data_IF_162674009255
#
_entry.id   IF_162674009255
#
_cell.length_a   1.000
_cell.length_b   1.000
_cell.length_c   1.000
_cell.angle_alpha   90.00
_cell.angle_beta   90.00
_cell.angle_gamma   90.00
#
_symmetry.space_group_name_H-M   'P 1'
#
loop_
_entity.id
_entity.type
_entity.pdbx_description
1 polymer ?
#
# COMPACT_ATOMS: atom_id res chain seq x y z
N UNK A 1 12.55 4.66 6.57
CA UNK A 1 12.28 4.09 5.81
C UNK A 1 10.78 5.22 5.60
N UNK A 2 10.47 5.33 4.22
CA UNK A 2 9.19 5.83 3.87
C UNK A 2 7.94 5.27 4.71
N UNK A 3 7.09 5.82 4.55
CA UNK A 3 5.46 4.84 5.03
C UNK A 3 5.40 4.35 3.54
N UNK A 4 4.50 3.63 3.82
CA UNK A 4 4.14 2.66 2.65
C UNK A 4 2.84 3.87 2.00
N UNK A 5 2.00 4.58 2.79
CA UNK A 5 1.39 5.58 2.05
C UNK A 5 2.52 6.40 1.12
N UNK A 6 3.86 7.22 1.67
CA UNK A 6 4.52 7.62 1.12
C UNK A 6 5.02 6.91 -0.17
N UNK A 7 5.43 5.84 -0.25
CA UNK A 7 5.58 5.53 -1.44
C UNK A 7 4.39 5.17 -2.70
N UNK A 8 2.92 4.84 -2.19
CA UNK A 8 1.99 5.34 -3.50
C UNK A 8 2.01 6.30 -3.55
N UNK A 9 1.99 7.66 -2.39
CA UNK A 9 1.76 8.75 -3.24
C UNK A 9 2.96 9.56 -4.09
N UNK A 10 4.08 8.80 -3.82
CA UNK A 10 5.61 8.83 -5.02
C UNK A 10 5.02 7.92 -6.51
N UNK A 11 4.72 6.96 -6.31
CA UNK A 11 4.37 6.38 -7.75
C UNK A 11 2.97 7.19 -8.26
N UNK A 12 1.98 7.43 -7.64
CA UNK A 12 0.66 8.46 -8.05
C UNK A 12 1.61 9.77 -8.57
N UNK A 13 2.36 10.29 -7.83
CA UNK A 13 3.08 11.35 -8.76
C UNK A 13 4.16 11.19 -9.89
N UNK A 14 4.74 9.84 -9.95
CA UNK A 14 5.00 9.56 -11.50
C UNK A 14 3.76 9.20 -12.82
N UNK A 15 2.98 8.75 -12.20
CA UNK A 15 1.81 8.42 -13.02
C UNK A 15 1.32 9.46 -13.16
N UNK A 16 0.55 10.18 -12.63
CA UNK A 16 0.24 11.72 -12.59
C UNK A 16 1.20 12.31 -13.63
N UNK A 17 2.27 12.08 -13.31
CA UNK A 17 3.36 13.20 -14.50
C UNK A 17 3.63 12.62 -15.75
N UNK A 18 3.56 11.72 -16.05
CA UNK A 18 3.45 10.98 -16.93
C UNK A 18 4.76 10.32 -17.48
N UNK A 19 5.38 10.18 -16.38
CA UNK A 19 6.97 10.02 -16.50
C UNK A 19 7.16 8.97 -15.23
N UNK A 20 8.47 8.10 -15.49
CA UNK A 20 8.88 7.20 -14.37
C UNK A 20 9.00 5.45 -14.82
N UNK A 21 9.36 4.96 -14.33
CA UNK A 21 9.42 3.72 -14.48
C UNK A 21 7.84 2.96 -14.49
N UNK A 22 7.33 3.22 -13.47
CA UNK A 22 6.64 3.13 -12.88
C UNK A 22 5.27 3.07 -13.92
N UNK A 23 5.80 4.29 -14.80
CA UNK A 23 4.47 4.67 -15.82
C UNK A 23 4.50 4.01 -16.87
N UNK A 24 5.85 3.85 -16.95
CA UNK A 24 5.98 3.27 -18.27
C UNK A 24 5.72 1.64 -18.31
N UNK A 25 5.93 0.79 -17.00
CA UNK A 25 5.34 -0.32 -16.76
C UNK A 25 3.73 -0.15 -17.05
N UNK A 26 3.10 0.73 -16.38
CA UNK A 26 1.47 0.80 -16.03
C UNK A 26 1.13 0.63 -17.63
N UNK A 27 1.87 1.32 -18.56
CA UNK A 27 1.56 1.64 -20.18
C UNK A 27 2.02 0.56 -20.70
N UNK A 28 2.69 -0.46 -20.64
CA UNK A 28 3.35 -1.24 -21.06
C UNK A 28 2.15 -2.86 -20.87
N UNK A 29 1.89 -2.48 -19.75
CA UNK A 29 0.39 -3.33 -19.50
C UNK A 29 -1.04 -3.23 -19.68
N UNK A 30 -0.85 -1.87 -20.11
CA UNK A 30 -2.00 -1.31 -20.82
C UNK A 30 -2.18 -1.61 -22.01
N UNK A 31 -1.08 -1.50 -22.63
CA UNK A 31 -0.94 -1.59 -24.53
C UNK A 31 -1.12 -3.53 -24.02
N UNK A 32 -0.58 -4.00 -23.48
CA UNK A 32 -0.59 -5.66 -23.59
C UNK A 32 -2.35 -6.06 -23.33
N UNK A 33 -3.59 -5.26 -22.14
CA UNK A 33 -4.37 -5.70 -21.94
C UNK A 33 -5.11 -4.31 -23.10
N UNK A 34 -4.97 -4.08 -24.37
CA UNK A 34 -5.52 -2.90 -25.10
C UNK A 34 -6.59 -2.37 -24.37
N UNK A 35 -6.21 -1.95 -23.45
CA UNK A 35 -6.72 -0.58 -22.49
C UNK A 35 -6.29 1.01 -23.11
N UNK A 36 -6.89 1.10 -24.15
CA UNK A 36 -7.12 2.53 -24.80
C UNK A 36 -8.03 3.33 -23.45
N UNK A 37 -7.41 4.60 -23.33
CA UNK A 37 -8.44 6.03 -23.32
C UNK A 37 -9.00 5.41 -21.65
N UNK A 38 -7.89 5.26 -20.81
CA UNK A 38 -8.34 4.93 -19.40
C UNK A 38 -8.79 6.27 -18.76
N UNK A 39 -10.21 6.37 -17.59
CA UNK A 39 -11.00 7.05 -17.62
C UNK A 39 -10.69 7.64 -16.17
N UNK A 40 -10.21 9.25 -16.07
CA UNK A 40 -9.83 10.11 -15.44
C UNK A 40 -10.83 10.16 -14.13
N UNK A 41 -10.77 8.88 -13.48
CA UNK A 41 -11.55 8.83 -12.21
C UNK A 41 -11.13 7.93 -11.51
N UNK A 42 -11.77 8.27 -10.37
CA UNK A 42 -11.44 7.18 -9.07
C UNK A 42 -11.76 5.80 -9.39
N UNK A 43 -11.29 4.48 -9.19
CA UNK A 43 -11.87 3.31 -9.58
C UNK A 43 -12.73 3.25 -8.17
N UNK A 44 -13.80 2.04 -8.51
CA UNK A 44 -14.72 1.77 -8.02
C UNK A 44 -14.05 1.20 -6.41
N UNK A 45 -15.01 0.89 -5.55
CA UNK A 45 -14.54 0.28 -4.25
C UNK A 45 -14.58 -1.26 -4.62
N UNK A 46 -14.98 -1.84 -5.53
CA UNK A 46 -15.24 -2.96 -5.92
C UNK A 46 -14.08 -4.16 -5.93
N UNK A 47 -13.60 -5.36 -5.78
CA UNK A 47 -13.01 -6.36 -6.10
C UNK A 47 -12.76 -6.77 -7.41
N UNK A 48 -13.77 -6.36 -7.94
CA UNK A 48 -13.58 -6.68 -9.14
C UNK A 48 -13.04 -6.09 -10.04
N UNK A 49 -12.20 -4.95 -10.07
CA UNK A 49 -10.54 -4.50 -10.61
C UNK A 49 -9.64 -5.38 -10.35
N UNK A 50 -9.43 -6.35 -9.22
CA UNK A 50 -8.39 -7.35 -9.45
C UNK A 50 -8.48 -8.81 -10.51
N UNK A 51 -9.44 -8.47 -11.26
CA UNK A 51 -9.80 -9.31 -12.48
C UNK A 51 -9.51 -8.68 -13.69
N UNK A 52 -8.71 -9.08 -14.85
CA UNK A 52 -8.41 -8.63 -15.65
C UNK A 52 -9.77 -7.83 -16.75
N UNK A 53 -9.59 -6.85 -17.41
CA UNK A 53 -10.52 -5.90 -17.77
C UNK A 53 -11.54 -7.04 -19.37
N UNK A 54 -11.35 -7.92 -19.49
CA UNK A 54 -11.57 -8.77 -20.38
C UNK A 54 -12.98 -9.43 -19.81
N UNK A 55 -13.02 -9.01 -18.18
CA UNK A 55 -14.41 -9.88 -18.08
C UNK A 55 -14.95 -8.92 -17.21
N UNK A 56 -15.54 -8.27 -17.52
CA UNK A 56 -16.94 -7.43 -17.89
C UNK A 56 -18.15 -8.23 -16.84
N UNK A 57 -18.44 -9.55 -17.04
CA UNK A 57 -18.72 -10.38 -16.12
C UNK A 57 -18.48 -11.36 -15.68
N UNK A 58 -18.32 -12.26 -14.64
CA UNK A 58 -17.26 -13.70 -14.89
C UNK A 58 -18.09 -14.73 -15.56
N UNK A 59 -19.13 -14.31 -16.14
CA UNK A 59 -20.18 -15.11 -16.89
C UNK A 59 -19.80 -15.01 -18.42
N UNK A 60 -19.43 -13.93 -18.75
CA UNK A 60 -19.59 -13.00 -19.99
C UNK A 60 -18.28 -13.34 -20.85
N UNK A 61 -18.62 -14.82 -21.54
CA UNK A 61 -16.65 -15.37 -21.73
C UNK A 61 -16.12 -14.44 -23.51
N UNK A 62 -17.28 -13.63 -23.49
CA UNK A 62 -16.80 -12.83 -25.33
C UNK A 62 -15.76 -12.13 -24.80
N UNK A 63 -15.36 -11.60 -24.00
CA UNK A 63 -14.58 -10.88 -23.85
C UNK A 63 -12.65 -11.97 -24.03
N UNK A 64 -13.36 -12.62 -22.67
CA UNK A 64 -12.58 -14.16 -22.74
C UNK A 64 -11.78 -14.47 -24.42
N UNK A 65 -13.03 -14.77 -24.86
CA UNK A 65 -12.47 -15.47 -26.43
C UNK A 65 -11.65 -14.52 -27.05
N UNK A 66 -11.73 -13.07 -27.33
CA UNK A 66 -11.56 -12.05 -27.88
C UNK A 66 -9.74 -11.88 -27.50
N UNK A 67 -9.73 -11.72 -25.96
CA UNK A 67 -8.18 -11.88 -25.53
C UNK A 67 -7.72 -13.15 -26.41
N UNK A 68 -7.63 -13.81 -25.56
CA UNK A 68 -7.70 -15.36 -26.06
C UNK A 68 -7.09 -15.69 -27.71
N UNK A 69 -8.46 -15.71 -28.48
CA UNK A 69 -7.76 -15.58 -29.92
C UNK A 69 -6.57 -14.69 -30.01
N UNK A 70 -6.65 -13.11 -29.82
CA UNK A 70 -5.28 -12.64 -30.16
C UNK A 70 -3.75 -12.87 -28.44
N UNK A 71 -3.97 -13.51 -27.97
CA UNK A 71 -2.83 -13.99 -26.88
C UNK A 71 -2.02 -15.12 -27.49
N UNK A 72 -0.80 -14.70 -27.60
CA UNK A 72 0.46 -14.81 -28.58
C UNK A 72 1.13 -16.47 -27.85
N UNK A 73 0.55 -16.69 -26.79
CA UNK A 73 1.00 -17.77 -25.28
C UNK A 73 0.01 -18.55 -24.81
N UNK A 74 -0.98 -18.28 -25.61
CA UNK A 74 -2.81 -19.58 -24.75
C UNK A 74 -2.97 -20.38 -25.97
N UNK A 75 -2.99 -21.63 -25.34
CA UNK A 75 -3.58 -22.86 -26.24
C UNK A 75 -4.93 -22.50 -27.11
N UNK A 76 -4.70 -23.10 -28.14
CA UNK A 76 -6.41 -22.49 -28.71
C UNK A 76 -7.49 -22.95 -28.04
N UNK A 77 -8.24 -22.35 -28.28
CA UNK A 77 -9.87 -23.15 -27.75
C UNK A 77 -10.10 -24.49 -28.38
N UNK A 78 -10.11 -25.39 -27.71
CA UNK A 78 -10.50 -26.59 -28.37
C UNK A 78 -11.93 -26.71 -28.42
N UNK A 79 -12.90 -26.25 -28.56
CA UNK A 79 -14.63 -26.35 -28.58
C UNK A 79 -15.23 -24.91 -29.02
N UNK A 80 -15.62 -24.94 -30.18
CA UNK A 80 -16.82 -24.11 -30.45
C UNK A 80 -18.00 -23.77 -29.41
N UNK A 81 -18.67 -22.91 -29.59
CA UNK A 81 -19.45 -22.45 -28.08
C UNK A 81 -21.19 -23.65 -28.71
N UNK A 82 -21.23 -24.78 -28.06
CA UNK A 82 -22.60 -25.35 -28.25
C UNK A 82 -24.09 -24.32 -27.39
N UNK A 83 -24.97 -24.69 -28.47
CA UNK A 83 -25.70 -23.69 -28.21
C UNK A 83 -26.48 -23.35 -27.08
N UNK A 84 -26.30 -24.34 -26.10
CA UNK A 84 -27.26 -24.52 -24.70
C UNK A 84 -26.88 -23.46 -23.69
N UNK A 85 -27.13 -22.21 -23.28
CA UNK A 85 -26.74 -21.68 -21.95
C UNK A 85 -26.86 -22.11 -20.55
N UNK A 86 -27.89 -23.07 -20.96
CA UNK A 86 -28.68 -23.59 -19.51
C UNK A 86 -27.50 -24.79 -18.81
N UNK A 87 -26.92 -25.43 -19.55
CA UNK A 87 -25.72 -26.11 -19.48
C UNK A 87 -23.94 -26.52 -18.65
N UNK A 88 -24.01 -24.85 -18.00
CA UNK A 88 -23.12 -24.53 -17.18
C UNK A 88 -22.86 -24.24 -16.12
N UNK A 89 -24.02 -25.68 -15.07
CA UNK A 89 -23.61 -25.46 -14.16
C UNK A 89 -22.58 -26.06 -13.28
N UNK A 90 -21.64 -26.69 -13.93
CA UNK A 90 -20.04 -27.39 -13.92
C UNK A 90 -19.20 -26.91 -15.28
N UNK A 91 -18.59 -25.42 -15.22
CA UNK A 91 -17.28 -25.23 -15.57
C UNK A 91 -15.96 -26.10 -16.16
N UNK A 92 -16.06 -26.78 -17.30
CA UNK A 92 -15.80 -27.84 -17.45
C UNK A 92 -14.00 -27.41 -16.70
N UNK A 93 -13.44 -28.49 -16.70
CA UNK A 93 -12.14 -28.09 -16.02
C UNK A 93 -10.69 -27.36 -17.08
N UNK A 94 -11.10 -27.57 -18.27
CA UNK A 94 -10.28 -27.04 -19.18
C UNK A 94 -10.62 -25.42 -18.91
N UNK A 95 -11.85 -25.13 -18.79
CA UNK A 95 -12.47 -23.30 -18.63
C UNK A 95 -11.68 -22.95 -17.00
N UNK A 96 -11.63 -23.49 -15.86
CA UNK A 96 -11.79 -23.04 -15.04
C UNK A 96 -9.98 -23.33 -15.02
N UNK A 97 -9.22 -23.60 -15.70
CA UNK A 97 -7.53 -23.79 -15.82
C UNK A 97 -7.35 -22.49 -16.46
N UNK A 98 -7.83 -21.79 -17.72
CA UNK A 98 -7.92 -21.32 -18.69
C UNK A 98 -8.49 -20.01 -18.02
N UNK A 99 -9.61 -19.44 -16.94
CA UNK A 99 -9.51 -18.57 -16.17
C UNK A 99 -8.56 -18.25 -14.92
N UNK A 100 -8.59 -19.14 -14.47
CA UNK A 100 -6.80 -18.95 -13.34
C UNK A 100 -5.36 -18.90 -14.33
N UNK A 101 -5.55 -19.16 -15.29
CA UNK A 101 -4.11 -18.53 -16.12
C UNK A 101 -4.54 -16.96 -16.19
N UNK A 102 -5.43 -16.39 -16.71
CA UNK A 102 -5.78 -14.96 -17.13
C UNK A 102 -5.59 -14.31 -15.95
N UNK A 103 -6.19 -14.98 -14.66
CA UNK A 103 -6.15 -14.21 -13.19
C UNK A 103 -4.75 -14.32 -12.82
N UNK A 104 -3.67 -15.57 -13.11
CA UNK A 104 -2.60 -15.50 -12.62
C UNK A 104 -1.36 -15.02 -13.47
N UNK A 105 -1.91 -14.35 -15.07
CA UNK A 105 -0.84 -13.67 -15.69
C UNK A 105 -1.34 -12.24 -15.46
N UNK A 106 -2.59 -11.91 -15.38
CA UNK A 106 -3.25 -10.27 -14.66
C UNK A 106 -2.27 -9.71 -13.68
N UNK A 107 -1.82 -10.95 -12.29
CA UNK A 107 -1.39 -11.26 -11.18
C UNK A 107 -0.06 -10.94 -11.42
N UNK A 108 0.78 -11.26 -11.95
CA UNK A 108 2.12 -11.10 -12.87
C UNK A 108 2.58 -9.94 -13.55
N UNK A 109 1.15 -9.62 -14.55
CA UNK A 109 1.90 -8.14 -14.48
C UNK A 109 1.48 -6.78 -13.98
N UNK A 110 0.58 -7.12 -13.14
CA UNK A 110 0.44 -5.89 -11.99
C UNK A 110 1.94 -6.30 -10.82
N UNK A 111 2.20 -7.36 -10.62
CA UNK A 111 3.08 -7.50 -9.94
C UNK A 111 4.79 -6.69 -10.83
N UNK A 112 4.80 -7.08 -12.15
CA UNK A 112 5.76 -6.18 -12.88
C UNK A 112 5.69 -5.11 -12.87
N UNK A 113 4.19 -4.05 -12.95
CA UNK A 113 4.46 -3.09 -12.41
C UNK A 113 4.78 -2.16 -11.47
N UNK A 114 4.26 -3.16 -10.36
CA UNK A 114 4.78 -2.73 -8.82
C UNK A 114 6.52 -2.65 -9.15
N UNK A 115 7.17 -4.24 -9.00
CA UNK A 115 8.25 -4.06 -9.24
C UNK A 115 9.16 -2.90 -10.23
N UNK A 116 8.66 -2.44 -11.30
CA UNK A 116 9.12 -1.43 -11.72
C UNK A 116 8.79 0.15 -11.22
N UNK A 117 8.30 0.00 -10.63
CA UNK A 117 7.90 1.22 -9.56
C UNK A 117 8.71 1.35 -8.63
N UNK A 118 9.88 0.15 -8.19
CA UNK A 118 10.72 0.30 -6.88
C UNK A 118 9.71 -0.12 -5.70
N UNK A 119 8.63 -0.68 -5.83
CA UNK A 119 7.80 -1.35 -4.95
C UNK A 119 8.47 -2.26 -4.03
N UNK A 120 9.30 -2.35 -2.58
CA UNK A 120 10.23 -3.17 -2.11
C UNK A 120 9.50 -4.36 -2.11
N UNK A 121 10.31 -5.54 -2.56
CA UNK A 121 10.31 -6.74 -2.77
C UNK A 121 9.20 -7.71 -1.47
N UNK A 122 9.70 -6.94 -0.57
CA UNK A 122 8.71 -7.48 0.85
C UNK A 122 7.01 -7.43 0.93
N UNK A 123 6.46 -6.59 -0.01
CA UNK A 123 5.29 -6.09 -0.29
C UNK A 123 5.31 -7.13 -1.82
N UNK A 124 5.69 -7.68 -2.29
CA UNK A 124 5.60 -8.20 -3.67
C UNK A 124 6.40 -9.49 -3.80
N UNK A 125 6.22 -10.45 -2.62
CA UNK A 125 6.67 -11.78 -2.55
C UNK A 125 5.73 -12.47 -3.20
N UNK A 126 6.70 -13.72 -4.33
CA UNK A 126 5.61 -14.11 -4.99
C UNK A 126 5.04 -15.85 -3.97
N UNK A 127 4.26 -15.51 -3.31
CA UNK A 127 3.26 -16.32 -2.27
C UNK A 127 2.03 -16.62 -3.41
N UNK A 128 2.00 -17.60 -3.60
CA UNK A 128 0.47 -18.61 -4.28
C UNK A 128 -0.38 -18.87 -3.07
N UNK A 129 -1.43 -18.69 -2.95
CA UNK A 129 -1.90 -17.61 -3.68
C UNK A 129 -1.49 -15.99 -2.46
N UNK A 130 -2.04 -14.96 -2.90
CA UNK A 130 -1.55 -12.87 -2.86
C UNK A 130 -2.11 -13.55 -1.65
N UNK A 131 -1.35 -13.18 -0.89
CA UNK A 131 -1.88 -12.83 0.67
C UNK A 131 -2.50 -11.72 0.93
N UNK A 132 -3.23 -11.24 2.28
CA UNK A 132 -4.35 -10.44 2.28
C UNK A 132 -3.82 -9.13 2.73
N UNK A 133 -2.03 -9.15 3.19
CA UNK A 133 -1.27 -8.36 2.90
C UNK A 133 -0.87 -7.22 2.01
N UNK A 134 -1.14 -8.31 0.78
CA UNK A 134 -0.82 -8.01 -0.39
C UNK A 134 -1.62 -7.12 -1.71
N UNK A 135 -2.74 -7.35 -1.27
CA UNK A 135 -3.87 -7.15 -1.90
C UNK A 135 -4.10 -5.73 -2.00
N UNK A 136 -3.62 -4.71 -0.79
CA UNK A 136 -3.54 -3.50 -0.82
C UNK A 136 -2.71 -2.79 -2.20
N UNK A 137 -1.24 -3.34 -2.48
CA UNK A 137 -0.49 -3.07 -3.47
C UNK A 137 -1.26 -3.71 -5.12
N UNK A 138 -1.66 -4.59 -5.20
CA UNK A 138 -2.14 -5.32 -6.01
C UNK A 138 -3.61 -4.14 -6.49
N UNK A 139 -4.33 -3.85 -5.39
CA UNK A 139 -5.63 -3.15 -6.09
C UNK A 139 -5.31 -1.50 -6.53
N UNK A 140 -4.09 -1.01 -5.66
CA UNK A 140 -3.12 -0.07 -6.28
C UNK A 140 -2.72 0.05 -7.69
N UNK A 141 -2.22 -0.99 -7.93
CA UNK A 141 -1.25 -1.14 -9.33
C UNK A 141 -2.76 -1.15 -10.53
N UNK A 142 -3.72 -2.31 -10.26
CA UNK A 142 -4.78 -2.30 -11.03
C UNK A 142 -5.44 -0.75 -11.40
N UNK A 143 -6.05 -0.14 -10.01
CA UNK A 143 -6.08 1.08 -10.20
C UNK A 143 -5.40 1.99 -11.35
N UNK A 144 -4.36 2.21 -11.12
CA UNK A 144 -2.90 2.43 -12.01
C UNK A 144 -3.27 2.02 -13.26
N UNK A 145 -3.60 1.09 -13.74
CA UNK A 145 -3.63 0.29 -14.76
C UNK A 145 -5.04 0.74 -15.75
N UNK A 146 -5.96 0.56 -15.00
CA UNK A 146 -7.30 0.97 -15.50
C UNK A 146 -8.10 2.18 -15.79
N UNK A 147 -7.05 3.05 -14.82
CA UNK A 147 -7.51 4.66 -14.47
C UNK A 147 -6.85 5.47 -14.65
N UNK A 148 -6.68 6.81 -15.19
CA UNK A 148 -6.02 7.88 -14.86
C UNK A 148 -5.94 8.32 -13.64
N UNK A 149 -5.17 9.17 -13.17
CA UNK A 149 -5.17 9.54 -12.11
C UNK A 149 -5.98 10.89 -12.36
N UNK A 150 -6.97 11.52 -11.36
CA UNK A 150 -7.86 12.76 -11.32
C UNK A 150 -7.04 13.96 -11.09
N UNK A 151 -7.05 15.35 -11.64
CA UNK A 151 -6.43 16.15 -11.46
C UNK A 151 -7.07 17.14 -10.88
N UNK A 152 -8.18 16.46 -10.07
CA UNK A 152 -8.22 17.56 -8.46
C UNK A 152 -7.66 17.00 -7.60
N UNK A 153 -7.62 18.11 -6.27
CA UNK A 153 -6.70 17.80 -5.49
C UNK A 153 -7.53 16.72 -4.84
N UNK A 154 -8.59 16.45 -4.31
CA UNK A 154 -9.08 15.60 -3.11
C UNK A 154 -9.88 14.70 -4.12
N UNK A 155 -9.44 14.00 -5.32
CA UNK A 155 -9.48 12.66 -5.65
C UNK A 155 -8.26 12.47 -6.07
N UNK A 156 -7.28 12.79 -6.17
CA UNK A 156 -5.75 12.51 -6.82
C UNK A 156 -4.78 12.10 -4.87
N UNK A 157 -5.76 12.49 -3.64
CA UNK A 157 -5.41 11.80 -2.55
C UNK A 157 -6.20 10.66 -2.58
N UNK A 158 -7.43 10.50 -2.75
CA UNK A 158 -7.96 9.37 -2.64
C UNK A 158 -7.65 8.44 -3.52
N UNK A 159 -6.97 8.95 -4.79
CA UNK A 159 -6.30 7.53 -5.79
C UNK A 159 -5.33 7.15 -5.26
N UNK A 160 -3.98 7.61 -4.30
CA UNK A 160 -3.18 7.36 -4.02
C UNK A 160 -3.50 6.39 -2.22
N UNK A 161 -4.70 6.78 -2.26
CA UNK A 161 -4.85 5.90 -0.67
C UNK A 161 -6.19 4.83 -1.34
N UNK A 162 -6.13 4.55 -2.73
CA UNK A 162 -6.95 3.72 -3.29
C UNK A 162 -5.85 2.16 -2.49
N UNK A 163 -6.97 1.07 -2.44
CA UNK A 163 -6.54 -0.18 -2.57
C UNK A 163 -5.87 0.03 -1.25
N UNK A 164 -5.45 1.01 0.01
CA UNK A 164 -5.19 1.17 1.12
C UNK A 164 -5.55 -0.13 2.20
N UNK A 165 -4.16 -0.79 3.19
CA UNK A 165 -5.03 -1.03 4.04
C UNK A 165 -6.50 -0.74 3.97
N UNK A 166 -7.42 -1.63 4.54
CA UNK A 166 -8.84 -0.76 5.37
C UNK A 166 -8.59 0.41 6.52
N UNK A 167 -8.77 1.50 6.71
CA UNK A 167 -8.16 2.10 8.05
C UNK A 167 -8.43 1.25 9.37
N UNK A 168 -7.16 0.37 9.60
CA UNK A 168 -7.21 -0.35 10.45
C UNK A 168 -7.64 0.38 11.44
N UNK A 169 -8.73 0.68 12.34
CA UNK A 169 -8.80 0.92 13.46
C UNK A 169 -7.97 0.56 14.53
N UNK A 170 -7.00 1.47 14.75
CA UNK A 170 -5.91 1.53 15.34
C UNK A 170 -5.85 1.06 16.64
N UNK A 171 -5.76 -0.14 17.05
CA UNK A 171 -5.44 -0.37 18.57
C UNK A 171 -3.49 -0.63 18.47
N UNK A 172 -3.80 0.19 19.93
CA UNK A 172 -2.27 0.60 20.10
C UNK A 172 -1.80 -0.05 21.30
N UNK A 173 -0.32 -0.79 20.95
CA UNK A 173 -0.13 -1.66 22.19
C UNK A 173 1.38 -0.44 22.76
N UNK A 174 1.75 -0.20 24.11
CA UNK A 174 2.63 0.46 25.02
C UNK A 174 4.09 -0.41 24.19
N UNK A 175 5.45 0.28 24.22
CA UNK A 175 6.26 -0.47 24.03
C UNK A 175 6.60 -1.68 24.94
N UNK A 176 6.31 -1.89 25.91
CA UNK A 176 5.96 -3.27 26.59
C UNK A 176 4.46 -4.01 26.04
N UNK A 177 3.94 -3.89 25.59
CA UNK A 177 3.36 -4.84 24.72
C UNK A 177 3.81 -5.11 23.76
N UNK A 178 4.16 -4.02 23.11
CA UNK A 178 5.77 -4.62 21.80
C UNK A 178 6.82 -5.56 22.16
N UNK A 179 7.40 -5.50 22.83
CA UNK A 179 8.11 -6.53 23.49
C UNK A 179 7.34 -7.30 23.87
N UNK A 180 6.04 -7.95 24.41
CA UNK A 180 5.46 -8.66 24.90
C UNK A 180 5.12 -9.70 22.96
N UNK A 181 4.67 -8.56 21.93
CA UNK A 181 4.33 -9.05 21.09
C UNK A 181 5.63 -10.11 20.41
N UNK A 182 6.84 -9.47 20.58
CA UNK A 182 8.18 -9.99 19.95
C UNK A 182 8.34 -11.12 20.31
N UNK A 183 7.95 -11.45 22.12
CA UNK A 183 8.40 -12.27 22.74
C UNK A 183 7.38 -13.15 22.65
N UNK A 184 5.80 -12.98 22.30
CA UNK A 184 5.15 -14.12 21.53
C UNK A 184 5.27 -14.41 20.21
N UNK A 185 5.52 -13.23 19.70
CA UNK A 185 6.26 -14.30 17.89
C UNK A 185 7.39 -15.13 17.79
N UNK A 186 8.78 -14.81 18.91
CA UNK A 186 9.54 -15.76 19.49
C UNK A 186 9.29 -16.52 19.67
N UNK A 187 8.49 -17.02 20.83
CA UNK A 187 7.80 -17.88 21.41
C UNK A 187 6.74 -19.12 20.60
N UNK A 188 6.25 -18.58 19.79
CA UNK A 188 5.69 -18.95 18.71
C UNK A 188 6.82 -20.24 17.50
N UNK A 189 7.80 -19.18 16.93
CA UNK A 189 8.59 -19.89 16.20
C UNK A 189 9.33 -20.90 17.11
N UNK A 190 10.04 -20.92 18.24
CA UNK A 190 10.76 -21.59 19.07
C UNK A 190 9.58 -23.28 19.34
N UNK A 191 8.37 -22.86 19.59
CA UNK A 191 7.39 -23.52 20.23
C UNK A 191 7.17 -24.53 18.15
N UNK A 192 7.02 -24.80 17.89
CA UNK A 192 6.93 -24.86 16.40
C UNK A 192 8.41 -25.78 16.11
N UNK A 193 9.53 -24.71 15.93
CA UNK A 193 10.37 -26.25 16.08
C UNK A 193 10.84 -27.37 16.81
N UNK A 194 9.50 -26.75 18.49
CA UNK A 194 9.97 -27.97 19.48
C UNK A 194 9.06 -29.01 19.21
N UNK A 195 7.86 -28.68 18.43
CA UNK A 195 6.99 -29.66 18.18
C UNK A 195 7.24 -30.44 17.00
N UNK A 196 7.91 -30.23 15.68
CA UNK A 196 8.51 -30.28 14.89
C UNK A 196 9.63 -31.56 15.49
N UNK A 197 10.58 -31.49 16.04
CA UNK A 197 11.65 -32.15 16.56
C UNK A 197 10.58 -33.50 17.38
N UNK A 198 9.73 -33.13 18.18
CA UNK A 198 8.84 -34.10 18.97
C UNK A 198 8.54 -34.98 17.88
N UNK A 199 8.04 -34.62 16.51
CA UNK A 199 7.32 -35.31 15.88
C UNK A 199 8.54 -36.23 15.24
N UNK A 200 9.42 -35.76 14.99
CA UNK A 200 10.50 -36.33 13.92
C UNK A 200 11.48 -37.53 15.41
N UNK A 201 11.28 -37.34 16.36
CA UNK A 201 11.83 -37.76 17.53
C UNK A 201 10.85 -38.93 18.09
N UNK A 202 9.67 -38.96 17.77
CA UNK A 202 8.58 -39.60 18.49
C UNK A 202 8.73 -41.23 18.72
N UNK A 203 9.64 -41.79 18.70
CA UNK A 203 9.90 -43.33 19.08
C UNK A 203 11.50 -43.43 20.25
N UNK A 204 12.04 -42.22 19.81
CA UNK A 204 13.19 -42.00 20.57
C UNK A 204 12.56 -41.59 21.91
N UNK A 205 12.09 -40.60 22.10
CA UNK A 205 11.07 -39.78 23.09
C UNK A 205 10.39 -40.41 24.02
N UNK A 206 10.27 -40.66 25.81
CA UNK A 206 9.46 -40.64 26.66
C UNK A 206 7.92 -40.31 25.80
N UNK A 207 7.13 -41.37 26.64
CA UNK A 207 5.74 -41.28 26.51
C UNK A 207 5.29 -39.96 26.75
N UNK A 208 5.68 -39.48 27.93
CA UNK A 208 5.16 -38.26 28.34
C UNK A 208 5.93 -37.30 27.81
N UNK A 209 5.19 -36.35 27.70
CA UNK A 209 4.91 -35.20 26.52
C UNK A 209 5.91 -34.04 27.37
N UNK A 210 5.97 -33.84 28.61
CA UNK A 210 6.55 -33.24 29.21
C UNK A 210 8.05 -33.98 29.15
N UNK A 211 8.50 -34.60 29.48
CA UNK A 211 9.70 -35.83 29.64
C UNK A 211 10.22 -35.16 28.04
N UNK A 212 9.37 -35.79 27.08
CA UNK A 212 9.72 -35.43 25.54
C UNK A 212 9.96 -33.99 24.94
N UNK A 213 9.71 -32.79 25.45
CA UNK A 213 9.71 -31.82 25.49
C UNK A 213 11.00 -30.89 26.38
N UNK A 214 11.07 -31.58 27.50
CA UNK A 214 12.36 -31.15 28.16
C UNK A 214 13.57 -31.90 27.68
N UNK A 215 13.79 -33.16 26.93
CA UNK A 215 14.74 -33.83 26.32
C UNK A 215 15.33 -32.85 24.84
N UNK A 216 13.59 -32.73 24.30
CA UNK A 216 14.12 -32.23 22.87
C UNK A 216 15.04 -30.43 23.21
N UNK A 217 14.41 -29.79 24.17
CA UNK A 217 14.80 -28.49 24.74
C UNK A 217 16.32 -28.41 24.87
N UNK A 218 16.55 -29.80 25.54
CA UNK A 218 18.17 -30.04 25.93
C UNK A 218 19.27 -30.53 24.50
N UNK A 219 18.30 -31.34 24.08
CA UNK A 219 19.29 -31.71 22.64
C UNK A 219 19.17 -30.47 21.45
N UNK A 220 18.21 -29.84 21.47
CA UNK A 220 18.40 -28.86 20.46
C UNK A 220 18.42 -27.32 20.72
N UNK A 221 19.10 -27.31 22.17
CA UNK A 221 19.04 -25.81 22.92
C UNK A 221 19.60 -25.01 21.79
N UNK A 222 20.85 -24.91 21.25
CA UNK A 222 21.87 -24.36 20.60
C UNK A 222 20.78 -23.85 19.00
N UNK A 223 19.80 -25.10 18.76
CA UNK A 223 19.12 -24.42 17.11
C UNK A 223 18.17 -23.81 17.95
N UNK A 224 17.25 -23.92 18.78
CA UNK A 224 16.34 -23.20 19.14
C UNK A 224 16.84 -22.02 19.99
N UNK A 225 18.26 -21.62 20.24
CA UNK A 225 18.14 -19.87 20.54
C UNK A 225 18.60 -19.85 19.05
N UNK A 226 19.15 -20.02 18.10
CA UNK A 226 19.36 -19.18 16.65
C UNK A 226 18.32 -19.31 16.69
N UNK A 227 16.89 -19.69 16.37
CA UNK A 227 15.93 -19.72 16.16
C UNK A 227 15.09 -18.21 16.93
N UNK A 228 15.08 -18.23 18.11
CA UNK A 228 15.05 -17.26 19.06
C UNK A 228 16.06 -15.81 18.41
N UNK A 229 17.06 -15.52 18.56
CA UNK A 229 17.59 -14.69 17.67
C UNK A 229 17.07 -14.14 16.45
N UNK A 230 16.99 -15.42 15.51
CA UNK A 230 16.30 -14.76 14.41
C UNK A 230 15.22 -14.60 14.25
N UNK A 231 14.09 -14.77 15.15
CA UNK A 231 12.71 -14.32 15.07
C UNK A 231 12.58 -13.42 15.66
N UNK A 232 13.48 -12.87 16.44
CA UNK A 232 13.48 -11.71 17.09
C UNK A 232 14.24 -10.68 16.63
N UNK A 233 15.33 -11.03 15.30
CA UNK A 233 15.95 -9.85 14.66
C UNK A 233 14.62 -9.61 13.21
N UNK A 234 14.10 -10.78 12.92
CA UNK A 234 13.06 -10.69 11.83
C UNK A 234 12.01 -9.82 12.25
N UNK A 235 11.51 -9.96 13.22
CA UNK A 235 10.52 -9.63 13.92
C UNK A 235 10.51 -7.26 14.30
N UNK A 236 12.16 -7.27 14.83
CA UNK A 236 12.34 -6.18 15.27
C UNK A 236 12.21 -5.45 13.50
N UNK A 237 13.35 -5.90 12.85
CA UNK A 237 13.29 -5.62 11.31
C UNK A 237 11.79 -5.45 10.75
N UNK A 238 10.78 -6.24 10.64
CA UNK A 238 9.37 -6.06 10.56
C UNK A 238 8.64 -4.98 11.06
N UNK A 239 9.11 -4.99 12.44
CA UNK A 239 8.63 -3.24 12.99
C UNK A 239 9.03 -2.21 12.44
N UNK A 240 10.35 -2.15 12.23
CA UNK A 240 11.26 -1.23 11.94
C UNK A 240 10.73 -1.06 10.36
N UNK A 241 10.80 -1.63 9.46
CA UNK A 241 10.21 -1.66 8.38
C UNK A 241 8.80 -1.17 7.86
N UNK A 242 7.89 -1.93 8.55
CA UNK A 242 6.25 -1.84 8.67
C UNK A 242 6.18 -1.46 10.09
N UNK A 243 6.86 -0.37 10.30
CA UNK A 243 6.30 0.30 12.09
C UNK A 243 4.60 -0.39 11.61
N UNK A 244 3.69 -0.59 12.47
CA UNK A 244 2.14 -0.90 11.66
C UNK A 244 1.27 0.25 11.34
N UNK A 245 1.12 0.66 10.75
CA UNK A 245 0.74 2.20 10.37
C UNK A 245 -0.66 2.54 11.02
N UNK A 246 0.37 3.19 12.03
CA UNK A 246 -0.68 3.61 13.27
C UNK A 246 -0.13 4.06 14.54
N UNK A 247 1.00 3.92 14.90
CA UNK A 247 2.17 3.79 16.33
C UNK A 247 1.94 5.32 17.51
N UNK A 248 0.84 6.22 17.08
CA UNK A 248 0.76 7.19 18.50
C UNK A 248 -0.24 6.99 18.67
N UNK A 249 -0.62 6.95 20.27
CA UNK A 249 -1.85 6.43 20.94
C UNK A 249 -1.97 7.90 22.08
N UNK A 250 -2.26 8.99 21.31
CA UNK A 250 -2.76 9.89 21.97
C UNK A 250 -3.84 10.11 22.68
N UNK A 251 -4.06 9.62 24.08
CA UNK A 251 -5.19 9.90 24.63
C UNK A 251 -6.03 11.10 24.24
N UNK A 252 -7.26 11.09 23.37
CA UNK A 252 -7.81 11.66 23.15
C UNK A 252 -9.58 11.33 23.96
N UNK A 253 -9.55 12.36 24.33
CA UNK A 253 -11.18 12.40 25.42
C UNK A 253 -11.80 13.01 24.22
N UNK A 254 -12.49 12.54 23.40
CA UNK A 254 -13.15 13.56 22.34
C UNK A 254 -14.27 14.33 22.71
N UNK A 255 -14.51 14.27 24.20
CA UNK A 255 -14.93 15.51 24.71
C UNK A 255 -14.04 17.11 25.18
N UNK A 256 -13.12 16.84 25.02
CA UNK A 256 -11.99 17.56 25.39
C UNK A 256 -11.02 18.06 24.84
N UNK A 257 -10.50 17.34 24.12
CA UNK A 257 -9.27 17.06 23.06
C UNK A 257 -9.53 17.27 21.78
N UNK A 258 -9.16 18.62 21.32
CA UNK A 258 -9.17 19.13 20.23
C UNK A 258 -7.95 18.69 18.87
N UNK A 259 -8.81 18.85 17.68
CA UNK A 259 -7.26 18.11 16.67
C UNK A 259 -5.87 18.36 16.93
N UNK A 260 -6.22 20.14 17.07
CA UNK A 260 -4.42 20.33 17.67
C UNK A 260 -3.64 20.03 18.53
N UNK A 261 -4.46 19.33 19.85
CA UNK A 261 -4.24 18.97 20.92
C UNK A 261 -3.75 17.43 21.08
N UNK A 262 -4.14 16.59 19.55
CA UNK A 262 -4.06 15.26 19.03
C UNK A 262 -2.55 15.94 18.40
N UNK A 263 -2.41 16.67 17.82
CA UNK A 263 -0.93 16.79 16.98
C UNK A 263 -0.21 17.56 17.52
N UNK A 264 0.05 17.99 18.81
CA UNK A 264 0.43 18.74 19.54
C UNK A 264 1.61 17.50 20.58
N UNK A 265 0.44 16.50 20.93
CA UNK A 265 0.73 15.16 21.45
C UNK A 265 1.49 14.24 21.07
N UNK A 266 1.09 14.32 19.22
CA UNK A 266 2.12 13.43 18.37
C UNK A 266 3.15 13.93 18.63
N UNK A 267 3.38 15.23 18.32
CA UNK A 267 4.92 15.98 17.91
C UNK A 267 5.88 15.49 19.17
N UNK A 268 5.07 16.04 20.35
CA UNK A 268 6.02 15.37 21.76
C UNK A 268 6.36 14.01 21.66
N UNK A 269 5.24 13.30 21.74
CA UNK A 269 5.56 11.51 21.47
C UNK A 269 7.03 11.30 20.62
N UNK A 270 6.63 12.01 19.60
CA UNK A 270 8.15 11.98 18.38
C UNK A 270 9.25 12.43 18.86
N UNK A 271 9.76 13.76 19.57
CA UNK A 271 10.41 13.66 19.65
C UNK A 271 11.28 13.47 21.24
N UNK A 272 10.41 12.64 22.16
CA UNK A 272 11.10 12.12 23.34
C UNK A 272 11.50 10.67 22.52
N UNK A 273 10.72 10.06 21.39
CA UNK A 273 11.76 8.92 20.56
C UNK A 273 12.62 9.62 19.89
N UNK A 274 13.22 10.20 19.96
CA UNK A 274 14.36 11.01 19.07
C UNK A 274 13.83 10.90 17.54
N UNK A 275 12.67 10.18 17.12
CA UNK A 275 12.32 10.15 15.95
C UNK A 275 12.06 11.60 15.13
N UNK A 276 12.68 12.79 15.85
CA UNK A 276 12.70 14.11 15.26
C UNK A 276 13.81 14.18 14.71
N UNK A 277 14.23 14.03 13.16
CA UNK A 277 15.28 13.90 12.26
C UNK A 277 16.50 14.89 12.73
N UNK A 278 17.23 14.86 12.78
CA UNK A 278 18.45 15.45 13.34
C UNK A 278 18.50 16.73 11.98
N UNK A 279 18.65 18.21 12.23
CA UNK A 279 18.57 19.20 11.86
C UNK A 279 19.12 18.80 10.20
N UNK A 280 17.58 19.08 9.89
CA UNK A 280 18.04 18.87 8.38
C UNK A 280 16.43 19.05 7.93
N UNK A 281 16.64 20.27 6.85
CA UNK A 281 15.16 20.35 6.06
C UNK A 281 14.35 19.43 5.87
N UNK A 282 13.15 19.52 5.98
CA UNK A 282 12.17 17.78 5.57
C UNK A 282 12.25 18.08 3.94
N UNK A 283 12.53 16.68 3.77
CA UNK A 283 12.04 16.24 2.06
C UNK A 283 10.64 17.21 1.93
N UNK A 284 10.40 18.12 0.72
CA UNK A 284 8.75 18.22 0.51
C UNK A 284 7.91 17.21 -0.16
N UNK A 285 6.96 16.70 0.91
CA UNK A 285 6.03 16.00 -0.07
C UNK A 285 5.39 16.42 -1.47
N UNK A 286 5.93 15.54 -2.39
CA UNK A 286 5.76 16.12 -3.52
C UNK A 286 4.43 16.46 -4.41
N UNK A 287 3.48 15.33 -3.68
CA UNK A 287 1.79 15.44 -4.01
C UNK A 287 1.58 16.14 -3.22
N UNK A 288 1.75 16.74 -1.67
CA UNK A 288 1.21 17.39 -1.12
C UNK A 288 1.38 19.00 -1.59
N UNK A 289 2.82 18.89 -2.37
CA UNK A 289 3.62 20.36 -2.95
C UNK A 289 2.23 20.03 -4.39
N UNK A 290 2.23 19.16 -5.25
CA UNK A 290 1.26 19.72 -6.53
C UNK A 290 -0.16 19.70 -6.13
N UNK A 291 -1.14 19.19 -5.09
CA UNK A 291 -2.23 19.75 -4.36
C UNK A 291 -1.99 20.91 -3.54
N UNK A 292 -1.11 21.38 -3.29
CA UNK A 292 -1.16 23.39 -2.72
C UNK A 292 -1.13 24.16 -4.05
N UNK A 293 -0.59 23.89 -5.41
CA UNK A 293 -0.48 24.72 -6.41
C UNK A 293 -1.57 23.99 -7.18
N UNK A 294 -2.27 22.94 -6.92
CA UNK A 294 -3.68 23.01 -7.35
C UNK A 294 -4.52 23.95 -7.25
N UNK A 295 -4.71 24.03 -5.68
CA UNK A 295 -5.29 24.94 -5.23
C UNK A 295 -5.01 26.40 -4.91
N UNK A 296 -3.73 26.52 -5.15
CA UNK A 296 -3.35 27.64 -4.88
C UNK A 296 -3.70 28.48 -6.83
N UNK A 297 -3.75 27.84 -7.83
CA UNK A 297 -3.56 28.18 -9.15
C UNK A 297 -4.88 28.44 -9.38
N UNK A 298 -6.24 27.14 -9.40
CA UNK A 298 -6.92 27.29 -9.71
C UNK A 298 -8.61 27.42 -9.29
N UNK A 299 -8.32 27.54 -7.95
CA UNK A 299 -9.20 28.25 -6.98
C UNK A 299 -9.16 29.38 -6.64
N UNK A 300 -7.95 29.95 -7.00
CA UNK A 300 -7.55 31.91 -6.75
C UNK A 300 -7.67 32.78 -8.30
N UNK A 301 -8.61 32.14 -9.43
CA UNK A 301 -8.69 32.89 -10.48
C UNK A 301 -9.77 34.27 -9.65
N UNK A 302 -9.65 35.52 -10.65
CA UNK A 302 -9.92 36.53 -9.58
C UNK A 302 -11.36 36.18 -10.68
N UNK A 303 -12.26 36.14 -9.30
CA UNK A 303 -14.28 36.01 -10.20
C UNK A 303 -13.98 37.56 -10.40
N UNK A 304 -14.68 37.63 -11.67
CA UNK A 304 -14.81 38.98 -12.80
C UNK A 304 -15.85 39.69 -11.89
N UNK A 305 -16.71 39.29 -10.82
CA UNK A 305 -17.78 40.00 -10.42
C UNK A 305 -17.77 40.40 -8.96
N UNK A 306 -16.75 39.87 -8.33
CA UNK A 306 -16.56 40.12 -6.62
C UNK A 306 -15.19 40.79 -6.32
N UNK A 307 -14.38 40.88 -7.60
CA UNK A 307 -12.86 41.57 -6.99
C UNK A 307 -12.44 41.24 -5.92
N UNK A 308 -12.87 40.38 -4.89
CA UNK A 308 -12.92 39.98 -2.93
C UNK A 308 -11.32 38.82 -3.44
N UNK A 309 -11.08 38.41 -2.18
CA UNK A 309 -9.33 38.31 -1.95
C UNK A 309 -9.25 36.06 -2.48
N UNK A 310 -8.28 35.90 -2.81
CA UNK A 310 -7.79 35.01 -2.64
C UNK A 310 -8.34 33.67 -1.91
N UNK A 311 -9.23 32.94 -2.28
CA UNK A 311 -9.84 31.41 -1.29
C UNK A 311 -9.21 31.17 -0.77
N UNK A 312 -7.87 30.87 -1.56
CA UNK A 312 -6.55 30.13 -0.95
C UNK A 312 -5.33 30.60 -0.60
N UNK A 313 -5.13 31.34 0.22
CA UNK A 313 -3.96 32.10 0.61
C UNK A 313 -2.62 31.32 1.56
N UNK A 314 -1.42 31.22 1.08
CA UNK A 314 -0.67 30.84 1.75
C UNK A 314 -0.67 30.50 3.23
N UNK A 315 -1.19 31.25 3.68
CA UNK A 315 -1.68 30.69 5.75
C UNK A 315 -2.54 30.26 5.46
N UNK A 316 -3.59 29.50 4.76
CA UNK A 316 -4.58 28.74 4.72
C UNK A 316 -3.95 27.66 4.13
N UNK A 317 -3.21 27.08 2.93
CA UNK A 317 -2.63 26.10 2.81
C UNK A 317 -1.53 25.65 4.08
N UNK A 318 -0.29 26.56 4.79
CA UNK A 318 0.17 26.21 5.77
C UNK A 318 -0.83 25.57 6.45
N UNK A 319 -2.14 26.06 6.99
CA UNK A 319 -3.12 25.62 7.96
C UNK A 319 -3.62 23.90 7.46
N UNK A 320 -4.05 23.84 6.21
CA UNK A 320 -4.72 22.92 5.48
C UNK A 320 -3.89 21.70 5.81
N UNK A 321 -2.49 21.62 5.52
CA UNK A 321 -1.98 20.49 4.97
C UNK A 321 -0.74 20.34 6.55
N UNK A 322 -0.99 21.34 7.63
CA UNK A 322 -0.02 21.47 8.46
C UNK A 322 1.48 21.73 8.40
N UNK A 323 1.72 22.19 7.47
CA UNK A 323 2.94 23.25 7.06
C UNK A 323 3.67 23.53 8.30
N UNK A 324 4.29 22.95 8.74
CA UNK A 324 5.14 23.10 10.11
C UNK A 324 6.57 24.41 9.90
N UNK A 325 6.79 25.42 10.63
CA UNK A 325 7.95 25.94 10.82
C UNK A 325 8.93 24.87 11.61
N UNK A 326 10.17 24.45 11.02
CA UNK A 326 10.99 23.68 11.81
C UNK A 326 12.02 24.18 12.46
N UNK A 327 12.15 25.63 12.17
CA UNK A 327 13.74 26.35 12.64
C UNK A 327 13.29 27.33 13.53
N UNK A 328 14.26 27.21 15.11
CA UNK A 328 14.03 27.70 16.16
C UNK A 328 12.86 27.62 17.23
N UNK A 329 12.93 29.08 17.83
CA UNK A 329 11.75 29.12 19.06
C UNK A 329 10.11 28.77 18.95
N UNK A 330 9.94 29.04 17.17
CA UNK A 330 8.25 29.05 16.60
C UNK A 330 8.41 27.92 15.72
N UNK A 331 9.11 26.83 16.63
CA UNK A 331 8.76 25.25 15.84
C UNK A 331 7.40 24.51 16.10
N UNK A 332 6.78 23.79 15.05
CA UNK A 332 5.36 23.68 15.19
C UNK A 332 4.30 24.80 14.49
N UNK A 333 4.61 25.56 14.50
CA UNK A 333 3.04 26.51 13.92
C UNK A 333 3.42 26.43 12.30
N UNK A 334 2.00 26.72 11.99
CA UNK A 334 2.05 27.20 10.19
C UNK A 334 2.90 27.77 9.41
N UNK A 335 3.90 27.50 8.86
CA UNK A 335 4.15 28.65 7.53
C UNK A 335 4.00 28.99 6.51
N UNK A 336 3.31 30.23 6.33
CA UNK A 336 3.80 30.82 4.97
C UNK A 336 4.51 30.24 3.88
N UNK A 337 5.80 30.35 4.48
CA UNK A 337 6.86 30.25 3.89
C UNK A 337 7.35 28.76 3.15
N UNK A 338 6.35 27.93 4.03
CA UNK A 338 6.70 26.66 3.70
C UNK A 338 5.78 26.27 2.67
N UNK A 339 4.58 26.63 2.87
CA UNK A 339 3.54 26.78 1.47
C UNK A 339 3.73 27.39 0.51
N UNK A 340 4.56 28.49 0.47
CA UNK A 340 5.13 29.24 -0.31
C UNK A 340 5.84 28.31 -1.71
N UNK A 341 6.82 27.55 -0.74
CA UNK A 341 7.50 26.65 -0.91
C UNK A 341 6.91 25.57 -1.77
N UNK A 342 6.04 24.75 -1.43
CA UNK A 342 5.02 23.84 -1.64
C UNK A 342 4.39 23.83 -2.84
N UNK A 343 3.83 25.36 -2.92
CA UNK A 343 3.26 25.75 -4.31
C UNK A 343 4.29 26.36 -5.25
N UNK A 344 5.35 26.70 -5.26
CA UNK A 344 6.64 26.87 -6.06
C UNK A 344 7.02 25.12 -6.80
N UNK A 345 7.14 24.28 -5.51
CA UNK A 345 7.61 22.78 -6.20
C UNK A 345 6.46 22.72 -6.86
N UNK A 346 5.11 22.29 -6.74
CA UNK A 346 4.40 21.62 -7.13
C UNK A 346 4.05 22.54 -8.40
N UNK A 347 4.00 23.37 -8.96
CA UNK A 347 3.93 24.40 -10.14
C UNK A 347 5.08 23.41 -11.16
N UNK A 348 6.43 24.02 -10.50
CA UNK A 348 7.50 22.83 -11.14
C UNK A 348 7.32 21.52 -11.50
N UNK A 349 6.52 20.91 -10.70
CA UNK A 349 6.60 19.26 -10.83
C UNK A 349 5.21 19.63 -12.30
N UNK A 350 4.45 20.44 -12.30
CA UNK A 350 3.24 20.50 -12.95
C UNK A 350 3.48 20.86 -14.42
N UNK A 351 5.21 22.09 -14.28
CA UNK A 351 5.14 22.59 -15.70
C UNK A 351 5.69 21.28 -16.74
N UNK A 352 5.99 20.03 -15.97
CA UNK A 352 7.12 18.70 -16.31
C UNK A 352 6.27 17.96 -17.10
N UNK A 353 5.15 17.96 -16.80
CA UNK A 353 3.53 17.34 -17.41
C UNK A 353 3.34 17.97 -18.86
#
# INVERSE_FOLDING_TARGET
MGSIQSSRENLVVEHYRRRGEFREAVEEVRTYWQIDDPPAQLPPESDDILLPPCLDKPKDLSGLHAVWANHPYLPPLMGGPRDDPASYVVWPAEWSTAYRNLERRWELDLSYALRNGNVPEKYLEDKVPITEGQLPWYRFAAGCVLYDPPEDEENLRLFAEYGGPLPVIGVLTSRRLREQQIDAAVGAAVDKIISDKMWELRRELPDDPDRARFEVVNRFSAELQAEEDRARDDHEIETDLNPPSGFYNIAVDPAKDTKEDVLEKYAKLRAEEGLCPPGGRPRINQLTAIRCAILYDEQNPVDPTDKRRKRWTHERLAKKFGLLVQTGKKCGLPSKRSAQEHVKVGRELRRKT
#
